data_IF_531560270141
#
_entry.id   IF_531560270141
#
_cell.length_a   1.000
_cell.length_b   1.000
_cell.length_c   1.000
_cell.angle_alpha   90.00
_cell.angle_beta   90.00
_cell.angle_gamma   90.00
#
_symmetry.space_group_name_H-M   'P 1'
#
loop_
_entity.id
_entity.type
_entity.pdbx_description
1 polymer ?
#
# COMPACT_ATOMS: atom_id res chain seq x y z
N UNK A 1 -13.68 9.17 12.86
CA UNK A 1 -12.86 8.21 11.82
C UNK A 1 -11.74 9.88 11.30
N UNK A 2 -10.81 9.35 11.73
CA UNK A 2 -9.11 9.67 11.67
C UNK A 2 -9.52 10.40 9.83
N UNK A 3 -9.72 11.71 9.77
CA UNK A 3 -9.06 11.63 8.05
C UNK A 3 -8.01 10.94 7.41
N UNK A 4 -8.08 10.22 6.48
CA UNK A 4 -6.49 9.56 5.60
C UNK A 4 -6.48 11.06 5.02
N UNK A 5 -5.06 11.21 5.36
CA UNK A 5 -4.27 12.25 5.16
C UNK A 5 -3.80 11.73 3.46
N UNK A 6 -3.90 12.24 2.13
CA UNK A 6 -3.99 11.82 1.23
C UNK A 6 -2.73 12.40 0.55
N UNK A 7 -1.42 12.03 -0.04
CA UNK A 7 -0.16 13.05 -0.07
C UNK A 7 -0.11 12.43 -1.81
N UNK A 8 -0.38 13.12 -2.57
CA UNK A 8 -0.54 13.19 -4.19
C UNK A 8 1.11 12.93 -4.44
N UNK A 9 2.02 11.74 -5.03
CA UNK A 9 2.92 11.34 -5.33
C UNK A 9 2.72 10.88 -6.44
N UNK A 10 4.00 10.73 -8.02
CA UNK A 10 4.13 10.63 -9.02
C UNK A 10 4.75 9.09 -8.81
N UNK A 11 3.93 8.15 -9.84
CA UNK A 11 4.82 6.81 -9.17
C UNK A 11 5.21 6.10 -10.27
N UNK A 12 6.70 6.14 -10.20
CA UNK A 12 7.50 5.87 -10.99
C UNK A 12 7.08 4.96 -12.58
N UNK A 13 6.39 3.54 -12.12
CA UNK A 13 6.25 2.98 -12.68
C UNK A 13 4.85 2.55 -12.99
N UNK A 14 3.75 3.70 -12.78
CA UNK A 14 3.14 3.88 -12.52
C UNK A 14 2.46 4.50 -13.88
N UNK A 15 0.81 4.01 -14.83
CA UNK A 15 0.67 5.24 -15.50
C UNK A 15 -0.05 6.34 -14.93
N UNK A 16 0.64 7.21 -15.23
CA UNK A 16 0.59 9.13 -14.43
C UNK A 16 -0.11 9.56 -15.43
N UNK A 17 -0.36 9.07 -16.74
CA UNK A 17 -1.14 9.75 -17.45
C UNK A 17 -2.64 9.83 -17.73
N UNK A 18 -3.01 8.38 -17.01
CA UNK A 18 -4.60 8.10 -16.48
C UNK A 18 -4.94 8.13 -14.96
N UNK A 19 -3.81 7.39 -14.66
CA UNK A 19 -3.95 7.52 -12.73
C UNK A 19 -3.64 8.52 -11.90
N UNK A 20 -3.98 9.07 -10.84
CA UNK A 20 -3.21 9.94 -9.89
C UNK A 20 -3.33 8.77 -9.16
N UNK A 21 -1.62 9.16 -8.14
CA UNK A 21 -1.60 8.14 -7.29
C UNK A 21 -1.66 8.53 -5.99
N UNK A 22 -1.79 8.52 -4.84
CA UNK A 22 -1.84 9.05 -3.24
C UNK A 22 -1.47 7.83 -2.39
N UNK A 23 -0.54 8.42 -1.77
CA UNK A 23 -0.01 7.68 -0.29
C UNK A 23 -1.03 8.00 0.91
N UNK A 24 -1.32 6.71 1.49
CA UNK A 24 -2.93 6.83 2.08
C UNK A 24 -2.19 5.93 3.38
N UNK A 25 -1.46 5.40 3.41
CA UNK A 25 -0.63 4.83 4.65
C UNK A 25 0.71 3.96 4.29
N UNK A 26 1.40 4.27 5.42
CA UNK A 26 2.75 3.46 5.54
C UNK A 26 3.16 2.68 6.72
N UNK A 27 3.95 1.50 6.28
CA UNK A 27 4.31 0.43 6.48
C UNK A 27 4.58 0.71 7.74
N UNK A 28 5.51 1.31 7.81
CA UNK A 28 6.10 1.96 9.53
C UNK A 28 5.06 2.08 10.16
N UNK A 29 4.23 2.73 10.12
CA UNK A 29 2.77 2.67 11.25
C UNK A 29 1.88 1.51 11.36
N UNK A 30 1.90 0.27 10.02
CA UNK A 30 1.30 -0.62 10.20
C UNK A 30 1.73 -1.89 11.40
N UNK A 31 0.67 -2.16 12.32
CA UNK A 31 0.78 -3.01 12.98
C UNK A 31 1.75 -4.36 12.66
N UNK A 32 2.52 -4.89 13.80
CA UNK A 32 3.01 -6.45 13.64
C UNK A 32 1.91 -7.37 14.27
N UNK A 33 1.47 -8.28 13.07
CA UNK A 33 0.97 -9.48 13.62
C UNK A 33 1.88 -10.80 13.51
N UNK A 34 1.70 -11.70 14.10
CA UNK A 34 1.94 -13.00 14.14
C UNK A 34 1.44 -13.88 13.11
N UNK A 35 1.53 -14.28 12.05
CA UNK A 35 0.78 -15.25 11.17
C UNK A 35 0.08 -16.41 12.15
N UNK A 36 -1.08 -17.06 12.39
CA UNK A 36 -1.53 -18.14 13.13
C UNK A 36 -1.16 -19.19 11.99
N UNK A 37 -0.57 -20.29 12.76
CA UNK A 37 -0.78 -21.54 12.19
C UNK A 37 -1.64 -22.10 11.13
N UNK A 38 -2.94 -21.83 11.42
CA UNK A 38 -4.28 -21.70 10.92
C UNK A 38 -4.67 -21.59 9.88
N UNK A 39 -4.14 -20.06 9.66
CA UNK A 39 -4.40 -18.74 8.98
C UNK A 39 -4.36 -19.32 7.05
N UNK A 40 -4.92 -18.85 6.26
CA UNK A 40 -4.51 -18.97 4.97
C UNK A 40 -3.24 -18.24 4.52
N UNK A 41 -2.70 -17.32 5.15
CA UNK A 41 -1.53 -16.28 5.14
C UNK A 41 -0.29 -17.16 5.68
N UNK A 42 -0.65 -18.77 6.39
CA UNK A 42 0.43 -19.54 6.68
C UNK A 42 0.90 -20.62 5.68
N UNK A 43 -0.30 -21.15 4.72
CA UNK A 43 -0.50 -21.76 3.78
C UNK A 43 0.40 -21.17 3.26
N UNK A 44 0.43 -20.06 2.38
CA UNK A 44 1.15 -19.23 0.98
C UNK A 44 1.88 -18.97 1.22
N UNK A 45 2.41 -18.18 2.89
CA UNK A 45 3.27 -17.25 3.19
C UNK A 45 4.89 -17.93 3.88
N UNK A 46 4.35 -19.28 4.61
CA UNK A 46 4.84 -19.92 5.66
C UNK A 46 5.37 -19.34 6.91
N UNK A 47 6.06 -19.63 8.14
CA UNK A 47 6.05 -19.03 9.23
C UNK A 47 6.61 -17.63 9.25
N UNK A 48 6.06 -16.62 9.82
CA UNK A 48 6.23 -15.29 9.87
C UNK A 48 5.49 -14.22 10.53
N UNK A 49 6.65 -12.99 10.76
CA UNK A 49 5.91 -11.87 11.22
C UNK A 49 5.37 -10.78 9.81
N UNK A 50 3.70 -10.30 10.06
CA UNK A 50 3.74 -9.72 9.00
C UNK A 50 3.33 -8.06 9.60
N UNK A 51 3.78 -7.16 8.61
CA UNK A 51 3.11 -6.04 8.46
C UNK A 51 1.54 -5.43 8.37
N UNK A 52 0.22 -4.82 9.64
CA UNK A 52 -0.88 -5.54 8.63
C UNK A 52 -1.21 -3.64 8.93
N UNK A 53 -1.41 -3.23 7.68
CA UNK A 53 -2.01 -1.91 7.31
C UNK A 53 -3.37 -1.96 7.40
N UNK A 54 -3.99 -0.58 8.06
CA UNK A 54 -5.58 0.15 7.70
C UNK A 54 -6.14 -0.88 6.32
N UNK A 55 -5.30 -0.97 5.44
CA UNK A 55 -5.87 -1.36 3.95
C UNK A 55 -5.73 -2.85 3.37
N UNK A 56 -4.18 -3.13 4.15
CA UNK A 56 -3.97 -4.51 3.35
C UNK A 56 -3.06 -4.87 4.01
N UNK A 57 -2.68 -6.46 4.24
CA UNK A 57 -1.41 -6.96 4.79
C UNK A 57 -0.40 -6.85 3.67
N UNK A 58 0.62 -6.23 4.40
CA UNK A 58 1.77 -5.66 3.75
C UNK A 58 2.76 -7.06 4.13
N UNK A 59 3.65 -7.40 2.36
CA UNK A 59 4.39 -8.82 2.48
C UNK A 59 5.66 -7.61 3.41
N UNK A 60 6.92 -8.46 4.00
CA UNK A 60 7.80 -8.41 4.45
C UNK A 60 8.78 -7.67 3.30
N UNK A 61 9.64 -7.00 3.48
CA UNK A 61 10.82 -6.54 2.79
C UNK A 61 10.84 -5.00 1.71
N UNK A 62 9.55 -5.55 0.99
CA UNK A 62 9.71 -4.68 -0.41
C UNK A 62 9.07 -3.44 -0.73
N UNK A 63 8.15 -2.70 0.22
CA UNK A 63 7.65 -1.84 0.36
C UNK A 63 7.64 -0.48 1.41
N UNK A 64 7.23 -0.04 1.59
CA UNK A 64 7.24 1.56 2.38
C UNK A 64 5.66 1.79 2.13
N UNK A 65 4.63 2.23 1.30
CA UNK A 65 4.09 2.94 1.17
C UNK A 65 2.53 2.06 0.87
N UNK A 66 1.33 1.91 1.08
CA UNK A 66 0.22 1.79 0.46
C UNK A 66 -0.08 3.27 -0.52
N UNK A 67 -0.33 2.88 -1.97
CA UNK A 67 -0.67 3.92 -2.77
C UNK A 67 -1.94 3.58 -2.96
N UNK A 68 -3.21 4.23 -2.85
CA UNK A 68 -4.35 4.62 -3.91
C UNK A 68 -4.43 5.03 -4.99
N UNK A 69 -4.91 4.08 -6.16
CA UNK A 69 -5.17 4.65 -7.59
C UNK A 69 -6.42 5.01 -7.55
N UNK A 70 -6.33 5.90 -8.55
CA UNK A 70 -7.43 7.09 -8.67
C UNK A 70 -7.19 7.29 -9.99
N UNK A 71 -8.29 7.01 -10.98
CA UNK A 71 -8.20 7.65 -12.72
C UNK A 71 -8.57 8.91 -12.70
N UNK A 72 -8.03 9.48 -13.43
CA UNK A 72 -7.98 10.95 -13.78
C UNK A 72 -9.35 11.72 -14.49
N UNK A 73 -9.94 10.62 -15.47
CA UNK A 73 -11.20 10.71 -15.85
C UNK A 73 -12.47 11.11 -15.07
N UNK A 74 -12.61 10.07 -14.33
CA UNK A 74 -13.68 10.17 -13.55
C UNK A 74 -13.61 10.34 -11.96
N UNK A 75 -12.01 10.28 -11.63
CA UNK A 75 -12.42 10.13 -10.16
C UNK A 75 -12.28 9.24 -9.46
N UNK A 76 -12.61 7.90 -10.20
CA UNK A 76 -13.16 6.77 -9.10
C UNK A 76 -11.70 5.93 -8.86
N UNK A 77 -11.64 5.12 -7.19
CA UNK A 77 -10.50 4.79 -6.78
C UNK A 77 -10.68 3.37 -7.67
N UNK A 78 -9.50 2.63 -8.34
CA UNK A 78 -9.65 1.64 -9.30
C UNK A 78 -8.88 1.05 -8.47
N UNK A 79 -7.74 0.93 -7.67
CA UNK A 79 -7.32 0.00 -6.54
C UNK A 79 -6.31 0.69 -5.67
N UNK A 80 -5.32 -0.31 -5.05
CA UNK A 80 -4.01 -0.09 -4.42
C UNK A 80 -3.00 -0.66 -4.95
N UNK A 81 -1.99 -0.10 -4.32
CA UNK A 81 -0.69 -0.25 -4.86
C UNK A 81 0.32 -0.49 -3.71
N UNK A 82 1.45 -1.35 -3.79
CA UNK A 82 2.47 -0.96 -2.81
C UNK A 82 3.49 -0.30 -3.73
N UNK A 83 3.86 0.31 -2.68
CA UNK A 83 5.32 1.38 -3.36
C UNK A 83 6.69 1.12 -2.51
N UNK A 84 7.44 0.94 -2.90
CA UNK A 84 9.16 1.94 -1.91
C UNK A 84 9.31 3.25 -2.03
N UNK A 85 9.90 3.81 -1.19
CA UNK A 85 10.47 5.61 -1.16
C UNK A 85 11.01 5.87 -2.45
N UNK A 86 11.82 5.08 -3.23
CA UNK A 86 12.47 5.05 -4.33
C UNK A 86 11.86 4.73 -5.88
N UNK A 87 10.49 4.51 -5.57
CA UNK A 87 9.82 4.04 -6.52
C UNK A 87 8.64 5.21 -6.53
N UNK A 88 8.62 5.97 -6.44
CA UNK A 88 8.13 7.51 -5.94
C UNK A 88 8.48 8.92 -6.05
N UNK A 89 7.99 10.09 -6.14
CA UNK A 89 8.21 11.15 -6.36
C UNK A 89 6.80 12.20 -5.84
N UNK A 90 7.44 12.67 -4.41
CA UNK A 90 6.43 13.75 -3.87
C UNK A 90 6.38 14.88 -4.93
N UNK A 91 5.36 15.69 -5.55
CA UNK A 91 4.56 16.33 -5.91
C UNK A 91 4.64 17.43 -5.24
#
# INVERSE_FOLDING_TARGET
>A
MDKINRIKVKFLWGNNNKNDYFIIDEKSKALEREIEPKSLAFQFGGAGTYKISRFAELPFGNHDYVLEIVDKENSTIRGLALASEDEIERI
#
